data_IF_963651860820
#
_entry.id   IF_963651860820
#
_cell.length_a   1.000
_cell.length_b   1.000
_cell.length_c   1.000
_cell.angle_alpha   90.00
_cell.angle_beta   90.00
_cell.angle_gamma   90.00
#
_symmetry.space_group_name_H-M   'P 1'
#
loop_
_entity.id
_entity.type
_entity.pdbx_description
1 polymer ?
#
# COMPACT_ATOMS: atom_id res chain seq x y z
N UNK A 1 -1.71 5.05 4.56
CA UNK A 1 -1.58 5.74 3.58
C UNK A 1 -0.12 6.81 3.53
N UNK A 2 0.98 6.16 2.98
CA UNK A 2 2.40 6.43 2.94
C UNK A 2 2.78 8.21 2.15
N UNK A 3 2.11 9.09 3.07
CA UNK A 3 2.42 10.45 1.98
C UNK A 3 3.77 10.77 2.52
N UNK A 4 5.40 9.98 2.34
CA UNK A 4 5.94 10.66 2.90
C UNK A 4 6.89 12.07 2.13
N UNK A 5 6.73 12.11 0.80
CA UNK A 5 7.34 12.83 -0.15
C UNK A 5 6.23 13.94 -0.05
N UNK A 6 5.35 14.28 -0.03
CA UNK A 6 4.82 15.35 0.66
C UNK A 6 4.54 16.01 2.35
N UNK A 7 4.64 15.30 3.26
CA UNK A 7 4.49 15.52 4.33
C UNK A 7 6.10 15.76 5.37
N UNK A 8 6.90 15.78 4.45
CA UNK A 8 8.15 16.22 4.62
C UNK A 8 8.91 17.26 4.17
N UNK A 9 9.40 17.95 5.71
CA UNK A 9 9.15 19.63 4.93
C UNK A 9 10.35 19.58 3.85
N UNK A 10 11.94 19.54 4.01
CA UNK A 10 12.65 18.76 3.17
C UNK A 10 12.63 18.13 1.92
N UNK A 11 11.74 18.31 1.02
CA UNK A 11 12.11 17.08 -0.23
C UNK A 11 13.16 17.04 -0.78
N UNK A 12 14.24 17.88 -1.21
CA UNK A 12 14.96 17.62 -1.49
C UNK A 12 16.43 16.65 -0.99
N UNK A 13 16.33 16.92 0.86
CA UNK A 13 17.39 15.91 1.27
C UNK A 13 16.45 15.03 1.61
N UNK A 14 15.30 14.65 1.44
CA UNK A 14 14.65 13.30 1.43
C UNK A 14 14.55 12.47 -0.10
N UNK A 15 14.89 13.16 -0.97
CA UNK A 15 15.16 12.45 -2.47
C UNK A 15 16.55 11.84 -2.53
N UNK A 16 17.69 12.53 -1.78
CA UNK A 16 18.89 12.12 -1.47
C UNK A 16 18.81 11.01 -0.52
N UNK A 17 18.33 11.02 0.53
CA UNK A 17 18.08 9.77 1.23
C UNK A 17 16.97 8.67 0.82
N UNK A 18 16.56 9.11 0.07
CA UNK A 18 15.85 8.00 -1.07
C UNK A 18 16.51 6.80 -2.23
N UNK A 19 18.03 7.38 -2.19
CA UNK A 19 18.63 6.87 -2.96
C UNK A 19 19.64 5.79 -1.99
N UNK A 20 19.33 5.73 -0.76
CA UNK A 20 20.59 4.58 -0.09
C UNK A 20 19.52 3.26 0.28
N UNK A 21 18.41 3.13 0.23
CA UNK A 21 17.98 1.28 0.32
C UNK A 21 18.32 1.24 -0.71
N UNK A 22 18.35 -0.46 -0.44
CA UNK A 22 18.30 -1.23 -1.39
C UNK A 22 17.39 -1.64 -1.52
N UNK A 23 15.95 -1.45 -1.70
CA UNK A 23 14.76 -1.59 -2.01
C UNK A 23 13.74 -1.39 -1.38
N UNK A 24 12.86 -0.49 -2.40
CA UNK A 24 11.78 0.61 -1.63
C UNK A 24 9.96 -0.31 -2.25
N UNK A 25 9.59 -0.67 -1.64
CA UNK A 25 8.14 -1.28 -1.48
C UNK A 25 7.16 -0.24 -1.08
N UNK A 26 6.40 -0.38 -2.33
CA UNK A 26 4.78 0.82 -1.20
C UNK A 26 3.38 -0.04 -1.60
N UNK A 27 2.69 -0.14 -0.65
CA UNK A 27 1.22 -0.96 -0.78
C UNK A 27 0.30 0.68 -1.18
N UNK A 28 0.29 0.92 -2.24
CA UNK A 28 -0.70 1.89 -2.33
C UNK A 28 -1.97 2.20 -3.30
N UNK A 29 -3.26 2.60 -3.10
CA UNK A 29 -4.03 2.21 -4.41
C UNK A 29 -4.07 3.08 -5.77
N UNK A 30 -3.51 4.13 -5.54
CA UNK A 30 -3.20 5.65 -6.01
C UNK A 30 -1.64 5.82 -6.05
N UNK A 31 -1.29 6.59 -7.36
CA UNK A 31 0.03 6.77 -8.15
C UNK A 31 0.67 7.91 -7.62
N UNK A 32 0.92 8.09 -6.45
CA UNK A 32 1.29 8.91 -5.37
C UNK A 32 2.64 9.59 -5.52
N UNK A 33 3.26 10.64 -5.38
CA UNK A 33 4.56 10.60 -5.42
C UNK A 33 5.92 9.66 -5.15
N UNK A 34 5.11 8.94 -4.09
CA UNK A 34 5.68 7.76 -2.71
C UNK A 34 6.09 6.64 -3.73
N UNK A 35 4.79 6.17 -4.42
CA UNK A 35 4.94 5.75 -5.30
C UNK A 35 5.47 5.19 -6.70
N UNK A 36 5.70 6.37 -7.23
CA UNK A 36 6.49 7.35 -7.83
C UNK A 36 7.94 7.14 -8.11
N UNK A 37 8.41 7.19 -6.78
CA UNK A 37 9.91 6.67 -6.32
C UNK A 37 10.29 5.31 -5.64
N UNK A 38 9.41 3.99 -5.75
CA UNK A 38 8.87 3.12 -5.37
C UNK A 38 10.37 2.09 -6.38
N UNK A 39 10.70 1.26 -6.03
CA UNK A 39 11.36 -0.06 -6.97
C UNK A 39 9.98 -1.05 -7.28
N UNK A 40 9.11 -0.97 -5.96
CA UNK A 40 8.02 -2.33 -6.38
C UNK A 40 6.83 -1.55 -5.56
N UNK A 41 5.66 -1.62 -6.63
CA UNK A 41 4.44 -0.79 -6.54
C UNK A 41 3.26 -1.89 -5.99
N UNK A 42 2.37 -1.99 -5.09
CA UNK A 42 1.66 -3.74 -4.85
C UNK A 42 0.68 -2.99 -5.07
N UNK A 43 -0.39 -2.77 -6.16
CA UNK A 43 -1.89 -2.32 -6.18
C UNK A 43 -2.94 -2.85 -5.05
N UNK A 44 -3.36 -2.00 -3.97
CA UNK A 44 -4.33 -2.04 -3.07
C UNK A 44 -5.61 -1.45 -3.26
N UNK A 45 -6.36 -2.62 -3.02
CA UNK A 45 -7.89 -1.95 -2.83
C UNK A 45 -7.89 -1.09 -2.22
N UNK A 46 -8.84 -0.16 -2.62
CA UNK A 46 -9.78 1.06 -1.79
C UNK A 46 -10.93 0.68 -0.69
N UNK A 47 -10.97 1.30 0.54
CA UNK A 47 -12.37 1.02 0.93
C UNK A 47 -13.29 0.84 0.37
N UNK A 48 -14.12 0.89 -0.50
CA UNK A 48 -15.40 0.81 -1.22
C UNK A 48 -15.14 -0.22 -2.00
N UNK A 49 -14.18 -1.09 -2.36
CA UNK A 49 -13.52 -2.30 -2.90
C UNK A 49 -13.82 -3.16 -2.07
N UNK A 50 -14.01 -3.22 -0.88
CA UNK A 50 -13.75 -4.38 0.40
C UNK A 50 -14.89 -3.65 1.28
N UNK A 51 -15.49 -5.21 2.25
CA UNK A 51 -16.32 -5.22 3.14
C UNK A 51 -15.03 -5.10 4.89
N UNK A 52 -15.59 -4.36 5.67
CA UNK A 52 -14.68 -3.87 6.73
C UNK A 52 -15.65 -3.27 7.40
N UNK A 53 -15.27 -3.28 9.20
CA UNK A 53 -16.22 -2.58 9.81
C UNK A 53 -15.45 -1.43 10.76
N UNK A 54 -15.74 -0.71 11.03
CA UNK A 54 -15.24 0.89 11.30
C UNK A 54 -16.74 1.56 12.59
N UNK A 55 -15.46 2.13 13.56
CA UNK A 55 -16.35 2.97 14.39
C UNK A 55 -17.00 4.36 14.25
N UNK A 56 -17.61 4.81 14.39
CA UNK A 56 -17.78 6.31 13.88
C UNK A 56 -17.66 7.20 15.31
N UNK A 57 -16.83 8.42 14.95
CA UNK A 57 -16.47 9.39 16.28
C UNK A 57 -15.27 8.62 16.99
N UNK A 58 -14.52 9.22 16.65
CA UNK A 58 -12.74 8.72 17.68
C UNK A 58 -13.16 9.34 19.25
N UNK A 59 -13.96 10.02 19.03
CA UNK A 59 -14.06 10.14 21.03
C UNK A 59 -15.34 9.82 21.05
N UNK A 60 -16.69 9.77 20.82
CA UNK A 60 -17.43 9.66 21.19
C UNK A 60 -17.86 8.19 20.76
N UNK A 61 -17.47 7.34 20.45
CA UNK A 61 -17.63 5.94 20.16
C UNK A 61 -18.79 5.20 20.14
N UNK A 62 -19.66 6.36 19.42
CA UNK A 62 -21.27 6.35 19.71
C UNK A 62 -21.82 4.83 18.89
N UNK A 63 -20.92 4.71 17.62
CA UNK A 63 -21.94 4.27 16.42
C UNK A 63 -20.99 2.88 15.96
N UNK A 64 -21.37 1.72 15.74
CA UNK A 64 -20.54 0.84 14.61
C UNK A 64 -20.92 0.87 13.38
N UNK A 65 -20.21 1.18 12.25
CA UNK A 65 -20.53 0.80 10.83
C UNK A 65 -20.08 -0.11 10.03
N UNK A 66 -21.00 -0.56 9.62
CA UNK A 66 -20.62 -2.11 8.86
C UNK A 66 -20.14 -0.98 7.11
N UNK A 67 -19.18 -0.97 6.78
CA UNK A 67 -18.59 -0.31 5.20
C UNK A 67 -18.67 -1.90 4.53
N UNK A 68 -20.13 -1.85 3.91
CA UNK A 68 -20.40 -2.68 2.69
C UNK A 68 -19.28 -2.46 1.38
N UNK A 69 -18.94 -3.26 0.67
CA UNK A 69 -18.21 -3.45 -0.45
C UNK A 69 -19.13 -2.73 -2.01
N UNK A 70 -18.91 -1.60 -2.13
CA UNK A 70 -19.75 -0.97 -3.54
C UNK A 70 -19.12 -1.41 -4.68
N UNK A 71 -18.19 -1.74 -4.68
CA UNK A 71 -17.80 -2.20 -6.23
C UNK A 71 -16.48 -3.36 -6.13
N UNK A 72 -16.47 -4.25 -7.18
CA UNK A 72 -15.90 -5.00 -7.16
C UNK A 72 -14.48 -4.51 -7.26
N UNK A 73 -13.24 -5.42 -6.76
CA UNK A 73 -11.64 -5.11 -6.86
C UNK A 73 -11.46 -4.69 -8.35
N UNK A 74 -10.84 -3.53 -8.64
CA UNK A 74 -10.53 -2.78 -10.12
C UNK A 74 -8.94 -3.47 -10.55
N UNK A 75 -9.11 -3.89 -11.78
CA UNK A 75 -7.77 -3.95 -12.39
C UNK A 75 -7.45 -5.52 -11.69
N UNK A 76 -6.01 -5.41 -11.04
CA UNK A 76 -4.93 -5.97 -10.40
C UNK A 76 -5.03 -6.09 -9.04
N UNK A 77 -5.98 -5.01 -8.39
CA UNK A 77 -5.54 -4.67 -7.49
C UNK A 77 -6.07 -5.78 -6.18
N UNK A 78 -5.54 -6.08 -5.06
CA UNK A 78 -5.63 -6.81 -4.50
C UNK A 78 -6.06 -6.38 -2.72
N UNK A 79 -6.40 -6.71 -1.62
CA UNK A 79 -6.89 -6.72 -0.60
C UNK A 79 -5.60 -6.56 -0.03
N UNK A 80 -5.32 -5.37 0.77
CA UNK A 80 -4.13 -5.99 1.22
C UNK A 80 -3.55 -7.39 2.51
N UNK A 81 -4.93 -6.82 3.22
CA UNK A 81 -5.04 -8.66 3.79
C UNK A 81 -4.30 -9.71 3.39
N UNK A 82 -5.67 -9.81 2.05
CA UNK A 82 -4.69 -10.46 1.08
C UNK A 82 -3.09 -10.72 0.97
N UNK A 83 -2.86 -9.94 0.78
CA UNK A 83 -1.38 -10.05 0.38
C UNK A 83 -0.46 -10.26 1.22
N UNK A 84 -0.57 -9.60 2.60
CA UNK A 84 0.61 -10.54 3.39
C UNK A 84 -0.02 -11.52 3.94
N UNK A 85 -1.00 -12.65 3.96
CA UNK A 85 -1.30 -13.16 4.27
C UNK A 85 -1.16 -14.74 3.60
N UNK A 86 -0.87 -13.85 1.99
CA UNK A 86 0.08 -14.79 0.83
C UNK A 86 1.53 -14.53 1.21
N UNK A 87 1.91 -13.43 1.81
CA UNK A 87 3.17 -13.63 1.86
C UNK A 87 3.89 -14.04 3.10
N UNK A 88 2.68 -14.38 4.26
CA UNK A 88 2.94 -15.25 5.18
C UNK A 88 3.62 -16.34 4.89
N UNK A 89 2.68 -17.03 4.21
CA UNK A 89 2.52 -18.26 3.43
C UNK A 89 3.65 -18.28 2.52
N UNK A 90 4.33 -17.47 2.11
CA UNK A 90 5.31 -17.87 0.94
C UNK A 90 6.56 -18.09 1.59
N UNK A 91 6.74 -17.08 3.00
CA UNK A 91 8.05 -17.16 4.27
C UNK A 91 7.83 -18.47 4.76
N UNK A 92 6.77 -18.58 5.85
CA UNK A 92 6.92 -20.03 6.01
C UNK A 92 7.01 -20.95 5.53
N UNK A 93 6.74 -21.53 3.99
CA UNK A 93 7.22 -22.24 2.92
C UNK A 93 8.34 -21.84 2.40
N UNK A 94 8.82 -21.02 2.77
CA UNK A 94 10.63 -21.08 1.87
C UNK A 94 10.29 -20.34 0.78
N UNK A 95 9.33 -20.29 0.00
CA UNK A 95 9.68 -19.79 -1.50
C UNK A 95 9.37 -18.38 -1.93
N UNK A 96 10.26 -17.80 -3.13
CA UNK A 96 10.87 -16.86 -3.49
C UNK A 96 9.92 -15.88 -3.94
N UNK A 97 9.65 -14.72 -3.71
CA UNK A 97 8.49 -14.12 -4.14
C UNK A 97 9.15 -12.96 -5.98
N UNK A 98 7.91 -13.53 -7.07
CA UNK A 98 8.07 -13.28 -7.95
C UNK A 98 6.62 -11.67 -7.81
N UNK A 99 7.86 -10.22 -7.33
CA UNK A 99 6.88 -9.16 -7.21
C UNK A 99 7.40 -8.80 -8.94
N UNK A 100 6.23 -7.35 -9.26
CA UNK A 100 6.30 -6.73 -10.10
C UNK A 100 7.87 -5.93 -10.38
N UNK A 101 8.72 -6.22 -11.04
CA UNK A 101 10.08 -5.57 -10.80
C UNK A 101 9.68 -4.57 -11.82
N UNK A 102 9.72 -2.95 -11.65
CA UNK A 102 10.17 -2.12 -12.63
C UNK A 102 11.61 -2.35 -12.84
N UNK A 103 11.55 -1.99 -14.18
CA UNK A 103 13.07 -2.54 -14.86
C UNK A 103 13.34 -0.89 -14.82
N UNK A 104 14.57 -0.41 -14.25
CA UNK A 104 14.57 1.10 -13.85
C UNK A 104 15.62 1.43 -15.30
N UNK A 105 14.44 1.87 -15.92
CA UNK A 105 15.07 2.52 -17.51
C UNK A 105 15.73 3.89 -17.03
N UNK A 106 17.86 3.92 -16.96
CA UNK A 106 17.65 5.13 -17.08
C UNK A 106 17.77 6.08 -17.76
#
# INVERSE_FOLDING_TARGET
MARTLPHHQDTNRLIRAWQKPELVVISECFWTAAAKHADIVLPATTSYERNDLTMTGDYSNQHLVPMKQVVPPRDEARNDFDVFAELSERWENGRSCALYRREKRT
#
